data_IF_270019069759
#
_entry.id   IF_270019069759
#
_cell.length_a   1.000
_cell.length_b   1.000
_cell.length_c   1.000
_cell.angle_alpha   90.00
_cell.angle_beta   90.00
_cell.angle_gamma   90.00
#
_symmetry.space_group_name_H-M   'P 1'
#
loop_
_entity.id
_entity.type
_entity.pdbx_description
1 polymer ?
#
# COMPACT_ATOMS: atom_id res chain seq x y z
N UNK A 1 -9.43 -7.83 -9.86
CA UNK A 1 -8.52 -8.06 -8.70
C UNK A 1 -9.25 -8.04 -7.47
N UNK A 2 -8.95 -8.43 -6.39
CA UNK A 2 -8.88 -8.45 -4.77
C UNK A 2 -8.42 -7.41 -4.00
N UNK A 3 -8.58 -6.92 -2.98
CA UNK A 3 -7.89 -5.97 -2.49
C UNK A 3 -6.51 -6.38 -1.64
N UNK A 4 -6.40 -7.97 -1.22
CA UNK A 4 -5.54 -8.69 -1.15
C UNK A 4 -4.74 -8.96 -1.89
N UNK A 5 -5.07 -9.14 -3.35
CA UNK A 5 -4.43 -9.46 -4.67
C UNK A 5 -3.37 -8.32 -4.86
N UNK A 6 -4.00 -7.01 -5.57
CA UNK A 6 -3.33 -5.67 -5.47
C UNK A 6 -2.27 -5.43 -4.33
N UNK A 7 -2.61 -5.61 -2.86
CA UNK A 7 -1.85 -5.25 -1.59
C UNK A 7 0.01 -5.50 -2.16
N UNK A 8 -0.62 -7.50 -2.22
CA UNK A 8 0.42 -8.14 -2.64
C UNK A 8 0.88 -8.19 -3.90
N UNK A 9 0.52 -7.63 -4.69
CA UNK A 9 1.52 -7.38 -6.32
C UNK A 9 2.76 -7.32 -5.95
N UNK A 10 3.56 -7.81 -6.34
CA UNK A 10 4.70 -7.34 -7.08
C UNK A 10 5.37 -7.20 -8.38
N UNK A 11 4.40 -7.24 -9.40
CA UNK A 11 4.52 -7.10 -10.69
C UNK A 11 3.04 -7.51 -11.50
N UNK A 12 3.68 -6.91 -13.08
CA UNK A 12 2.65 -7.02 -13.95
C UNK A 12 3.47 -7.63 -14.94
N UNK A 13 2.96 -8.73 -16.07
CA UNK A 13 3.22 -9.26 -17.42
C UNK A 13 1.77 -8.97 -17.87
N UNK A 14 1.88 -7.81 -18.93
CA UNK A 14 0.67 -7.37 -19.54
C UNK A 14 -0.97 -7.25 -18.82
N UNK A 15 -1.47 -7.83 -19.10
CA UNK A 15 -3.17 -8.04 -18.34
C UNK A 15 -3.03 -8.74 -16.76
N UNK A 16 -1.55 -9.28 -16.67
CA UNK A 16 -1.69 -10.79 -15.83
C UNK A 16 -0.51 -9.93 -13.85
N UNK A 17 -1.50 -9.94 -13.28
CA UNK A 17 -0.59 -9.41 -12.28
C UNK A 17 -0.34 -10.71 -11.62
N UNK A 18 0.90 -10.57 -10.72
CA UNK A 18 2.11 -11.38 -10.29
C UNK A 18 2.18 -10.78 -8.84
N UNK A 19 0.97 -11.93 -7.85
CA UNK A 19 0.96 -11.59 -6.64
C UNK A 19 1.99 -12.83 -5.77
N UNK A 20 2.57 -12.06 -4.62
CA UNK A 20 3.13 -13.04 -3.87
C UNK A 20 2.42 -13.74 -2.52
N UNK A 21 2.17 -15.11 -2.88
CA UNK A 21 1.62 -15.75 -2.53
C UNK A 21 1.78 -15.95 -0.70
N UNK A 22 2.90 -15.50 -0.52
CA UNK A 22 3.05 -16.01 1.36
C UNK A 22 2.99 -15.08 2.08
N UNK A 23 2.94 -13.61 1.19
CA UNK A 23 2.82 -12.35 2.11
C UNK A 23 1.08 -12.37 2.11
N UNK A 24 0.64 -12.84 0.72
CA UNK A 24 -1.06 -12.75 0.71
C UNK A 24 -1.34 -13.57 1.57
N UNK A 25 -0.97 -15.03 2.00
CA UNK A 25 -1.67 -15.67 3.22
C UNK A 25 -1.33 -15.30 4.68
N UNK A 26 -0.18 -14.69 4.49
CA UNK A 26 0.43 -14.07 6.18
C UNK A 26 -0.25 -13.02 6.55
N UNK A 27 -0.37 -11.90 5.42
CA UNK A 27 -1.18 -10.71 5.89
C UNK A 27 -2.45 -10.14 4.90
N UNK A 28 -2.71 -10.74 4.17
CA UNK A 28 -3.89 -10.58 3.33
C UNK A 28 -4.94 -9.83 4.22
N UNK A 29 -5.58 -10.40 5.53
CA UNK A 29 -6.49 -10.40 6.18
C UNK A 29 -6.17 -9.04 6.88
N UNK A 30 -4.70 -8.54 7.11
CA UNK A 30 -4.71 -7.27 7.79
C UNK A 30 -5.35 -5.94 7.44
N UNK A 31 -5.94 -5.36 8.14
CA UNK A 31 -6.21 -3.56 7.86
C UNK A 31 -5.16 -3.18 7.35
N UNK A 32 -5.37 -1.96 6.59
CA UNK A 32 -4.33 -1.09 6.58
C UNK A 32 -3.53 -0.94 7.74
N UNK A 33 -4.21 -0.50 9.03
CA UNK A 33 -2.97 0.00 10.10
C UNK A 33 -2.59 -1.13 10.98
N UNK A 34 -3.20 -2.45 10.53
CA UNK A 34 -2.38 -3.73 11.11
C UNK A 34 -0.93 -3.98 10.30
N UNK A 35 -1.28 -3.67 8.87
CA UNK A 35 0.11 -3.81 8.15
C UNK A 35 1.09 -2.84 8.16
N UNK A 36 0.70 -1.44 8.48
CA UNK A 36 1.13 -0.54 9.01
C UNK A 36 2.04 -0.20 10.09
N UNK A 37 1.89 -0.81 11.62
CA UNK A 37 1.73 -1.43 12.73
C UNK A 37 3.14 -2.35 12.42
N UNK A 38 2.80 -3.49 11.65
CA UNK A 38 3.77 -4.39 11.28
C UNK A 38 5.05 -3.55 10.51
N UNK A 39 5.05 -2.38 10.07
CA UNK A 39 6.05 -1.87 8.93
C UNK A 39 5.96 -2.28 7.66
N UNK A 40 4.92 -3.02 7.16
CA UNK A 40 4.33 -2.64 6.21
C UNK A 40 4.13 -2.01 5.01
N UNK A 41 4.48 -0.94 5.61
CA UNK A 41 4.21 0.17 4.87
C UNK A 41 3.53 0.49 3.35
N UNK A 42 4.28 -0.15 2.26
CA UNK A 42 4.10 -0.21 0.93
C UNK A 42 2.52 -1.02 0.82
N UNK A 43 2.62 -1.98 1.65
CA UNK A 43 1.11 -2.63 1.54
C UNK A 43 0.04 -2.22 2.19
N UNK A 44 0.63 -1.06 3.32
CA UNK A 44 -0.45 -0.48 3.55
C UNK A 44 -0.97 0.49 2.99
N UNK A 45 -0.24 0.86 2.05
CA UNK A 45 -0.65 2.12 1.06
C UNK A 45 -1.31 1.22 0.35
N UNK A 46 -0.56 0.64 -0.39
CA UNK A 46 -1.62 -0.41 -1.35
C UNK A 46 -3.09 -0.39 -0.81
N UNK A 47 -3.76 -0.87 0.23
CA UNK A 47 -4.65 -1.41 0.81
C UNK A 47 -5.50 -0.38 1.13
N UNK A 48 -5.08 1.14 1.36
CA UNK A 48 -6.11 2.52 1.46
C UNK A 48 -5.94 2.47 0.34
N UNK A 49 -5.17 2.65 -1.13
CA UNK A 49 -5.49 3.07 -2.37
C UNK A 49 -7.05 2.33 -2.89
N UNK A 50 -6.75 1.06 -2.42
CA UNK A 50 -7.46 0.21 -3.04
C UNK A 50 -8.93 0.40 -2.37
N UNK A 51 -9.50 0.45 -0.80
CA UNK A 51 -10.37 0.94 -0.10
C UNK A 51 -10.71 2.32 -0.86
N UNK A 52 -10.45 3.45 -1.55
CA UNK A 52 -10.63 4.43 -2.11
C UNK A 52 -11.47 5.29 -0.56
N UNK A 53 -11.10 4.83 0.64
CA UNK A 53 -11.37 5.53 2.26
C UNK A 53 -10.13 6.91 2.59
N UNK A 54 -10.71 8.03 2.34
CA UNK A 54 -9.84 9.14 2.63
C UNK A 54 -9.70 9.19 4.11
N UNK A 55 -10.68 8.87 5.09
CA UNK A 55 -10.43 8.54 6.68
C UNK A 55 -9.12 7.39 7.01
N UNK A 56 -8.76 6.33 6.15
CA UNK A 56 -8.16 5.20 6.53
C UNK A 56 -6.64 5.40 5.41
N UNK A 57 -7.08 6.69 4.67
CA UNK A 57 -5.22 7.42 3.97
C UNK A 57 -4.96 7.85 4.66
N UNK A 58 -6.00 9.20 5.12
CA UNK A 58 -5.61 10.23 6.11
C UNK A 58 -4.78 9.64 7.56
N UNK A 59 -5.33 8.35 8.23
CA UNK A 59 -4.88 7.97 9.44
C UNK A 59 -3.45 6.98 8.99
N UNK A 60 -3.50 6.23 7.84
CA UNK A 60 -2.38 6.12 7.76
C UNK A 60 -1.21 6.41 7.48
N UNK A 61 -1.55 8.00 6.70
CA UNK A 61 -0.54 9.12 6.69
C UNK A 61 0.07 9.78 7.73
N UNK A 62 -0.95 9.76 8.88
CA UNK A 62 -0.59 10.11 10.21
C UNK A 62 0.63 9.12 10.67
N UNK A 63 0.35 8.01 10.56
CA UNK A 63 0.80 6.90 11.18
C UNK A 63 2.56 6.71 10.71
N UNK A 64 2.58 6.71 9.20
CA UNK A 64 3.58 6.86 8.52
C UNK A 64 4.82 8.12 9.14
N UNK A 65 3.90 9.22 8.82
CA UNK A 65 4.76 10.55 9.43
C UNK A 65 5.09 10.49 10.59
N UNK A 66 4.68 9.92 11.86
CA UNK A 66 4.53 9.87 12.67
C UNK A 66 5.96 8.81 13.09
N UNK A 67 6.19 7.58 12.76
CA UNK A 67 7.53 6.86 12.35
C UNK A 67 8.50 6.85 11.72
N UNK A 68 8.10 7.89 10.73
CA UNK A 68 9.31 8.03 9.77
C UNK A 68 10.30 9.03 10.43
N UNK A 69 9.13 10.69 11.18
CA UNK A 69 10.10 11.95 10.95
C UNK A 69 11.45 11.91 12.07
N UNK A 70 11.97 12.02 11.49
CA UNK A 70 13.36 11.57 12.06
C UNK A 70 13.80 13.35 12.63
N UNK A 71 14.49 13.91 13.63
CA UNK A 71 14.70 14.79 14.51
C UNK A 71 15.54 16.03 13.60
N UNK A 72 16.15 15.52 12.75
CA UNK A 72 17.22 16.25 11.07
C UNK A 72 16.35 16.62 10.57
N UNK A 73 15.07 15.98 10.22
CA UNK A 73 14.35 16.48 9.09
C UNK A 73 13.08 17.38 8.89
N UNK A 74 13.85 18.92 8.50
CA UNK A 74 13.17 20.09 8.73
C UNK A 74 11.58 19.83 7.84
N UNK A 75 11.24 18.86 7.54
CA UNK A 75 10.20 18.39 7.15
C UNK A 75 8.85 18.15 7.89
N UNK A 76 8.92 19.45 8.44
CA UNK A 76 7.61 19.39 9.19
C UNK A 76 6.14 19.50 8.53
N UNK A 77 6.30 18.43 7.59
CA UNK A 77 4.89 18.30 6.61
C UNK A 77 4.48 17.10 6.60
N UNK A 78 3.64 16.50 6.93
CA UNK A 78 2.60 15.57 7.31
C UNK A 78 2.49 14.97 5.46
N UNK A 79 3.10 13.82 5.06
CA UNK A 79 2.97 13.52 3.96
C UNK A 79 1.96 13.77 3.05
N UNK A 80 1.58 14.20 2.20
CA UNK A 80 0.52 14.13 1.67
C UNK A 80 0.64 12.70 0.51
N UNK A 81 -0.83 12.51 0.61
CA UNK A 81 -0.93 11.23 -0.68
C UNK A 81 -0.38 11.13 -2.02
N UNK A 82 0.17 12.16 -2.35
CA UNK A 82 0.46 12.95 -3.73
C UNK A 82 2.62 11.88 -3.26
N UNK A 83 2.78 12.24 -2.37
CA UNK A 83 4.36 12.12 -1.90
C UNK A 83 4.37 11.03 -1.60
N UNK A 84 3.01 10.13 -1.13
CA UNK A 84 3.49 8.82 -0.68
C UNK A 84 3.14 8.04 -2.39
N UNK A 85 2.75 8.23 -2.87
CA UNK A 85 2.51 7.73 -4.71
C UNK A 85 3.60 7.38 -5.30
N UNK A 86 4.73 8.84 -4.95
CA UNK A 86 5.83 8.80 -5.76
C UNK A 86 6.81 7.92 -4.76
N UNK A 87 6.96 8.14 -3.60
CA UNK A 87 7.66 6.94 -2.52
C UNK A 87 7.55 5.41 -2.45
N UNK A 88 5.74 5.07 -2.66
CA UNK A 88 5.83 3.46 -3.06
C UNK A 88 5.78 3.24 -4.66
N UNK A 89 5.55 4.15 -5.50
CA UNK A 89 5.38 3.96 -7.34
C UNK A 89 4.28 3.34 -7.04
N UNK A 90 2.99 3.66 -6.60
CA UNK A 90 1.48 3.20 -6.46
C UNK A 90 0.82 4.34 -6.93
N UNK A 91 0.17 4.90 -8.11
CA UNK A 91 -0.76 5.83 -8.14
C UNK A 91 -1.91 5.37 -8.27
N UNK A 92 -2.70 4.11 -8.40
CA UNK A 92 -3.98 3.50 -8.32
C UNK A 92 -3.81 2.21 -8.78
N UNK A 93 -5.03 1.74 -8.61
CA UNK A 93 -5.41 0.06 -8.64
C UNK A 93 -5.86 -0.34 -10.22
N UNK A 94 -5.19 -1.13 -11.27
CA UNK A 94 -4.80 -0.90 -12.35
C UNK A 94 -6.67 -1.61 -12.52
N UNK A 95 -6.92 -0.96 -13.59
CA UNK A 95 -8.49 -1.17 -14.34
C UNK A 95 -8.48 -2.46 -15.21
N UNK A 96 -7.60 -2.81 -16.07
CA UNK A 96 -7.33 -3.94 -16.99
C UNK A 96 -6.85 -4.89 -17.02
N UNK A 97 -6.40 -5.55 -15.71
CA UNK A 97 -6.02 -6.98 -15.09
C UNK A 97 -7.21 -8.01 -15.22
N UNK A 98 -6.83 -9.05 -16.34
CA UNK A 98 -7.68 -9.70 -16.77
C UNK A 98 -7.16 -11.32 -15.99
N UNK A 99 -6.38 -11.68 -15.29
CA UNK A 99 -5.91 -12.77 -14.88
C UNK A 99 -4.80 -12.49 -13.66
N UNK A 100 -4.74 -13.16 -12.30
CA UNK A 100 -3.79 -12.91 -11.34
C UNK A 100 -3.07 -14.40 -11.20
N UNK A 101 -1.77 -14.25 -11.46
CA UNK A 101 -0.59 -15.41 -11.05
C UNK A 101 -0.62 -15.18 -9.43
N UNK A 102 0.01 -16.10 -8.56
CA UNK A 102 0.45 -16.51 -7.62
C UNK A 102 1.96 -16.92 -6.94
N UNK A 103 3.03 -15.97 -6.67
CA UNK A 103 4.13 -17.31 -6.69
C UNK A 103 4.57 -17.52 -5.14
#
# INVERSE_FOLDING_TARGET
>A
MTREEFTFTIGFQGDTAIVDKRAKRLYGRLSTMELAEKGLYRAAFCSAVFSGDRQEMDEFIRHFAEKTASADSGSGRLESEDQLKRLFGVYTVPDEIKRVVSL
#
